data_IF_087851193813
#
_entry.id   IF_087851193813
#
_cell.length_a   1.000
_cell.length_b   1.000
_cell.length_c   1.000
_cell.angle_alpha   90.00
_cell.angle_beta   90.00
_cell.angle_gamma   90.00
#
_symmetry.space_group_name_H-M   'P 1'
#
loop_
_entity.id
_entity.type
_entity.pdbx_description
1 polymer ?
#
# COMPACT_ATOMS: atom_id res chain seq x y z
N UNK A 1 -3.92 -47.72 -46.05
CA UNK A 1 -4.95 -47.27 -45.90
C UNK A 1 -5.04 -46.69 -44.74
N UNK A 2 -4.92 -45.98 -43.72
CA UNK A 2 -5.46 -45.04 -42.36
C UNK A 2 -5.09 -43.86 -42.76
N UNK A 3 -6.13 -42.59 -42.86
CA UNK A 3 -6.36 -41.41 -43.06
C UNK A 3 -6.17 -40.72 -41.52
N UNK A 4 -6.19 -39.41 -41.81
CA UNK A 4 -6.63 -38.34 -40.66
C UNK A 4 -5.21 -38.08 -39.47
N UNK A 5 -5.04 -36.92 -39.32
CA UNK A 5 -5.60 -35.51 -39.74
C UNK A 5 -4.61 -34.37 -39.05
N UNK A 6 -4.85 -33.72 -39.73
CA UNK A 6 -4.36 -32.17 -39.27
C UNK A 6 -4.51 -31.79 -38.15
N UNK A 7 -4.15 -31.15 -36.99
CA UNK A 7 -4.54 -30.45 -36.24
C UNK A 7 -3.13 -29.44 -36.03
N UNK A 8 -2.71 -28.68 -37.04
CA UNK A 8 -1.83 -28.03 -36.32
C UNK A 8 -2.01 -26.20 -36.58
N UNK A 9 -3.05 -25.34 -35.72
CA UNK A 9 -3.26 -23.92 -35.73
C UNK A 9 -4.08 -23.62 -34.68
N UNK A 10 -3.83 -24.28 -33.31
CA UNK A 10 -5.08 -23.85 -32.12
C UNK A 10 -4.41 -23.40 -31.18
N UNK A 11 -3.05 -23.24 -30.90
CA UNK A 11 -1.83 -22.78 -29.85
C UNK A 11 -1.40 -21.40 -30.50
N UNK A 12 -1.58 -20.52 -31.44
CA UNK A 12 -0.91 -19.25 -31.34
C UNK A 12 -1.79 -18.27 -31.34
N UNK A 13 -2.76 -18.16 -30.76
CA UNK A 13 -3.54 -17.22 -30.79
C UNK A 13 -4.11 -16.95 -29.04
N UNK A 14 -4.18 -18.14 -28.46
CA UNK A 14 -4.33 -17.72 -26.78
C UNK A 14 -2.99 -17.40 -25.74
N UNK A 15 -2.29 -16.81 -26.12
CA UNK A 15 -1.10 -16.64 -25.36
C UNK A 15 -0.63 -15.25 -26.02
N UNK A 16 -1.61 -14.62 -26.93
CA UNK A 16 -1.71 -13.34 -27.44
C UNK A 16 -2.59 -12.51 -26.48
N UNK A 17 -3.54 -12.58 -26.19
CA UNK A 17 -4.52 -11.98 -25.28
C UNK A 17 -5.06 -12.49 -23.63
N UNK A 18 -3.55 -12.08 -23.24
CA UNK A 18 -3.40 -11.97 -21.91
C UNK A 18 -2.87 -9.89 -22.01
N UNK A 19 -3.87 -9.29 -22.33
CA UNK A 19 -3.67 -7.97 -22.27
C UNK A 19 -3.19 -7.98 -20.15
N UNK A 20 -1.93 -7.32 -20.56
CA UNK A 20 -1.00 -7.51 -19.33
C UNK A 20 -2.35 -5.92 -18.94
N UNK A 21 -3.27 -6.12 -18.32
CA UNK A 21 -3.66 -4.78 -17.09
C UNK A 21 -2.44 -4.52 -16.59
N UNK A 22 -1.96 -3.08 -17.02
CA UNK A 22 -0.96 -2.85 -15.90
C UNK A 22 -1.01 -2.78 -14.85
N UNK A 23 -0.72 -3.21 -13.85
CA UNK A 23 -1.09 -3.69 -12.00
C UNK A 23 -0.65 -2.56 -11.54
N UNK A 24 -1.93 -1.40 -11.50
CA UNK A 24 -1.46 -0.15 -10.97
C UNK A 24 -0.78 0.10 -9.38
N UNK A 25 -0.04 0.52 -9.54
CA UNK A 25 1.08 1.02 -8.05
C UNK A 25 0.43 1.80 -7.52
N UNK A 26 0.90 1.97 -6.21
CA UNK A 26 0.38 3.02 -4.98
C UNK A 26 0.54 4.04 -5.57
N UNK A 27 1.22 4.56 -6.24
CA UNK A 27 1.66 5.60 -7.39
C UNK A 27 0.55 6.37 -8.23
N UNK A 28 0.25 5.32 -8.39
CA UNK A 28 -1.07 5.44 -9.53
C UNK A 28 -2.75 5.74 -9.08
N UNK A 29 -2.71 5.10 -7.53
CA UNK A 29 -3.76 4.97 -6.98
C UNK A 29 -3.93 6.05 -5.84
N UNK A 30 -2.74 6.45 -5.15
CA UNK A 30 -2.71 7.06 -4.15
C UNK A 30 -2.30 8.79 -4.07
N UNK A 31 -2.84 9.60 -4.20
CA UNK A 31 -2.58 11.11 -4.04
C UNK A 31 -1.88 11.88 -3.28
N UNK A 32 -0.81 12.50 -2.95
CA UNK A 32 -0.23 12.85 -1.88
C UNK A 32 -1.05 13.83 -1.11
N UNK A 33 -2.79 14.54 -1.97
CA UNK A 33 -3.23 15.38 -1.26
C UNK A 33 -4.47 14.49 -0.59
N UNK A 34 -4.15 13.10 -0.11
CA UNK A 34 -4.84 12.97 0.47
C UNK A 34 -4.27 12.74 2.16
N UNK A 35 -3.25 13.19 2.16
CA UNK A 35 -2.55 13.19 3.37
C UNK A 35 -2.52 15.08 4.44
N UNK A 36 -2.92 16.01 3.60
CA UNK A 36 -3.07 17.05 3.68
C UNK A 36 -4.21 18.11 2.83
N UNK A 37 -4.88 18.59 3.85
CA UNK A 37 -6.18 19.38 3.40
C UNK A 37 -5.61 21.40 3.67
N UNK A 38 -4.51 21.52 4.15
CA UNK A 38 -4.30 23.05 4.26
C UNK A 38 -2.13 22.80 4.16
N UNK A 39 -1.98 24.11 3.54
CA UNK A 39 -0.59 23.95 3.34
C UNK A 39 0.24 23.77 4.81
N UNK A 40 -0.49 23.87 6.09
CA UNK A 40 0.36 23.79 7.32
C UNK A 40 0.29 21.94 7.61
N UNK A 41 -0.53 21.28 6.62
CA UNK A 41 -0.22 20.03 6.92
C UNK A 41 0.62 19.15 6.07
N UNK A 42 1.34 20.33 5.22
CA UNK A 42 2.40 19.54 4.20
C UNK A 42 3.70 19.75 5.31
N UNK A 43 3.90 18.53 6.30
CA UNK A 43 4.63 18.28 6.59
C UNK A 43 5.53 16.85 6.72
N UNK A 44 7.20 16.96 7.01
CA UNK A 44 7.52 15.82 7.04
C UNK A 44 7.00 14.34 7.21
N UNK A 45 6.16 14.44 8.21
CA UNK A 45 5.52 13.15 8.87
C UNK A 45 4.62 12.80 8.06
N UNK A 46 3.86 13.93 7.42
CA UNK A 46 2.47 13.49 6.35
C UNK A 46 3.28 12.86 5.57
N UNK A 47 4.26 13.01 4.77
CA UNK A 47 4.88 12.41 3.47
C UNK A 47 5.22 11.23 3.85
N UNK A 48 5.73 11.04 4.68
CA UNK A 48 6.09 9.61 5.19
C UNK A 48 4.91 8.66 5.30
N UNK A 49 3.47 9.08 6.10
CA UNK A 49 2.57 8.38 5.63
C UNK A 49 2.12 8.32 4.50
N UNK A 50 2.19 9.53 3.39
CA UNK A 50 2.19 9.02 1.99
C UNK A 50 2.63 7.72 1.64
N UNK A 51 4.19 8.33 1.49
CA UNK A 51 4.87 7.01 1.25
C UNK A 51 4.58 5.54 1.96
N UNK A 52 4.21 5.60 3.12
CA UNK A 52 3.64 4.43 3.86
C UNK A 52 2.45 3.94 3.11
N UNK A 53 1.49 4.63 2.37
CA UNK A 53 0.59 3.96 2.20
C UNK A 53 0.49 3.45 0.73
N UNK A 54 1.59 4.23 0.13
CA UNK A 54 2.20 3.41 -1.12
C UNK A 54 2.55 2.00 -1.19
N UNK A 55 3.64 1.77 0.13
CA UNK A 55 3.79 0.52 0.22
C UNK A 55 3.17 -0.55 0.59
N UNK A 56 2.08 -0.24 1.38
CA UNK A 56 1.43 -1.29 2.09
C UNK A 56 0.43 -1.71 0.91
N UNK A 57 -0.54 -0.63 0.50
CA UNK A 57 -0.75 -0.89 -1.08
C UNK A 57 -0.26 -1.83 -1.99
N UNK A 58 1.41 -1.50 -2.32
CA UNK A 58 1.86 -2.63 -3.25
C UNK A 58 2.19 -3.57 -2.74
N UNK A 59 2.39 -4.16 -1.38
CA UNK A 59 2.35 -5.59 -0.37
C UNK A 59 1.53 -6.18 -0.86
N UNK A 60 0.55 -5.41 -0.34
CA UNK A 60 -0.77 -6.30 0.13
C UNK A 60 -1.49 -6.69 -1.54
N UNK A 61 -1.30 -5.77 -2.63
CA UNK A 61 -1.78 -5.96 -4.02
C UNK A 61 -0.96 -6.96 -4.46
N UNK A 62 0.47 -7.31 -4.42
CA UNK A 62 1.28 -8.08 -4.79
C UNK A 62 1.09 -9.58 -4.19
N UNK A 63 0.43 -9.36 -2.71
CA UNK A 63 0.42 -10.61 -1.90
C UNK A 63 -0.50 -11.18 -1.65
N UNK A 64 -1.81 -10.16 -2.42
CA UNK A 64 -3.36 -11.03 -1.84
C UNK A 64 -4.02 -10.49 -2.52
N UNK A 65 -3.75 -9.63 -3.92
CA UNK A 65 -4.76 -8.91 -4.96
C UNK A 65 -5.65 -9.93 -5.20
N UNK A 66 -5.61 -11.03 -6.15
CA UNK A 66 -6.14 -11.93 -6.60
C UNK A 66 -7.37 -12.45 -5.40
N UNK A 67 -7.01 -13.04 -4.30
CA UNK A 67 -7.58 -12.98 -3.23
C UNK A 67 -8.43 -12.36 -2.56
N UNK A 68 -8.13 -10.93 -2.52
CA UNK A 68 -9.20 -10.02 -1.96
C UNK A 68 -10.25 -9.14 -2.83
N UNK A 69 -10.07 -10.19 -4.58
CA UNK A 69 -11.59 -9.31 -5.78
C UNK A 69 -12.60 -10.72 -5.36
N UNK A 70 -12.38 -11.61 -4.44
CA UNK A 70 -13.09 -13.08 -4.00
C UNK A 70 -13.68 -12.46 -2.68
N UNK A 71 -13.23 -11.16 -1.77
CA UNK A 71 -14.15 -10.43 -1.48
C UNK A 71 -15.01 -8.96 -1.63
N UNK A 72 -14.74 -8.44 -2.85
CA UNK A 72 -14.93 -7.36 -3.26
C UNK A 72 -14.65 -6.44 -3.26
N UNK A 73 -13.23 -6.50 -2.91
CA UNK A 73 -11.71 -5.58 -2.11
C UNK A 73 -11.63 -5.31 -3.72
N UNK A 74 -11.75 -3.58 -4.36
CA UNK A 74 -11.05 -3.52 -5.65
C UNK A 74 -9.74 -2.58 -5.47
N UNK A 75 -9.56 -2.19 -6.43
CA UNK A 75 -7.82 -1.15 -6.07
C UNK A 75 -8.54 0.02 -5.64
N UNK A 76 -9.18 0.47 -5.90
CA UNK A 76 -10.04 1.66 -4.95
C UNK A 76 -9.92 1.58 -3.70
N UNK A 77 -10.78 0.52 -3.05
CA UNK A 77 -11.15 0.43 -1.73
C UNK A 77 -10.16 0.03 -1.07
N UNK A 78 -8.79 -0.95 -1.77
CA UNK A 78 -7.54 -1.34 -1.10
C UNK A 78 -6.57 0.22 -0.91
N UNK A 79 -6.56 1.23 -1.92
CA UNK A 79 -6.36 2.66 -1.64
C UNK A 79 -6.23 3.51 -0.45
N UNK A 80 -7.73 3.14 -0.40
CA UNK A 80 -8.67 3.71 0.20
C UNK A 80 -7.82 3.23 1.63
N UNK A 81 -8.39 2.03 2.21
CA UNK A 81 -7.72 0.72 3.26
C UNK A 81 -5.83 1.68 3.33
N UNK A 82 -4.98 1.41 2.29
CA UNK A 82 -4.21 1.71 2.59
C UNK A 82 -4.03 3.14 3.36
N UNK A 83 -4.64 4.29 2.75
CA UNK A 83 -4.47 5.57 3.45
C UNK A 83 -5.12 5.53 5.08
N UNK A 84 -5.89 4.52 5.12
CA UNK A 84 -6.85 4.50 6.41
C UNK A 84 -5.65 4.38 7.41
N UNK A 85 -5.13 2.88 6.99
CA UNK A 85 -4.08 2.34 8.01
C UNK A 85 -2.85 3.09 7.78
N UNK A 86 -2.18 3.70 6.95
CA UNK A 86 -1.21 4.63 7.10
C UNK A 86 -1.73 5.97 8.23
N UNK A 87 -2.59 6.53 8.07
CA UNK A 87 -3.35 7.72 9.11
C UNK A 87 -2.91 6.92 10.47
N UNK A 88 -3.61 5.96 10.74
CA UNK A 88 -3.57 5.37 11.73
C UNK A 88 -2.64 5.20 12.41
N UNK A 89 -1.37 4.86 11.73
CA UNK A 89 -0.34 4.72 11.78
C UNK A 89 0.62 5.67 12.33
N UNK A 90 0.64 7.03 11.91
CA UNK A 90 0.57 8.58 12.18
C UNK A 90 0.65 8.62 13.58
N UNK A 91 -0.50 8.20 14.37
CA UNK A 91 -0.56 8.43 15.84
C UNK A 91 0.07 7.70 16.66
N UNK A 92 0.51 6.46 16.53
CA UNK A 92 1.31 5.31 17.17
C UNK A 92 2.96 6.21 16.91
N UNK A 93 2.63 6.53 15.66
CA UNK A 93 4.56 6.75 15.67
C UNK A 93 4.68 7.73 16.84
N UNK A 94 3.83 9.16 16.42
CA UNK A 94 3.68 9.90 17.26
C UNK A 94 3.47 9.97 18.76
N UNK A 95 2.46 8.55 19.18
CA UNK A 95 3.41 7.44 20.60
C UNK A 95 4.51 7.15 20.95
N UNK A 96 5.03 6.62 19.85
CA UNK A 96 6.58 6.13 20.04
C UNK A 96 7.56 7.49 19.97
N UNK A 97 7.56 8.03 19.32
CA UNK A 97 8.38 9.56 19.54
C UNK A 97 8.26 9.94 20.56
N UNK A 98 7.27 10.51 21.14
CA UNK A 98 6.63 11.04 22.45
C UNK A 98 7.42 9.99 23.65
N UNK A 99 7.70 8.77 23.45
CA UNK A 99 7.86 8.10 24.13
C UNK A 99 7.14 7.32 25.06
N UNK A 100 5.93 7.28 24.46
CA UNK A 100 4.70 6.65 25.37
C UNK A 100 4.44 5.17 25.13
N UNK A 101 4.92 5.04 23.55
CA UNK A 101 4.91 3.47 23.57
C UNK A 101 6.54 2.91 23.24
N UNK A 102 7.05 1.58 23.38
CA UNK A 102 7.95 1.14 23.22
C UNK A 102 8.16 0.69 22.08
N UNK A 103 6.96 0.27 21.20
CA UNK A 103 7.49 -0.52 19.53
C UNK A 103 6.60 0.04 19.02
N UNK A 104 6.06 0.13 17.43
CA UNK A 104 4.83 0.74 16.81
C UNK A 104 4.40 -1.12 16.34
N UNK A 105 3.08 -1.18 16.65
CA UNK A 105 2.49 -2.24 16.56
C UNK A 105 1.17 -1.91 15.09
N UNK A 106 0.42 -2.95 14.83
CA UNK A 106 -0.06 -2.86 14.00
C UNK A 106 -1.06 -4.01 14.45
N UNK A 107 -2.91 -3.41 14.75
CA UNK A 107 -3.85 -4.68 15.66
C UNK A 107 -4.64 -4.98 14.55
N UNK A 108 -4.98 -6.30 14.83
CA UNK A 108 -5.89 -7.04 13.96
C UNK A 108 -6.84 -6.25 14.02
N UNK A 109 -7.83 -5.47 15.22
CA UNK A 109 -8.81 -4.65 15.15
C UNK A 109 -9.17 -3.68 13.90
N UNK A 110 -7.63 -2.80 13.16
CA UNK A 110 -7.44 -2.08 12.33
C UNK A 110 -8.05 -2.46 11.08
N UNK A 111 -7.84 -3.69 10.71
CA UNK A 111 -7.84 -4.44 9.82
C UNK A 111 -9.89 -4.67 9.44
N UNK A 112 -9.85 -5.40 10.50
CA UNK A 112 -11.07 -5.99 10.92
C UNK A 112 -12.45 -4.75 11.01
N UNK A 113 -11.96 -3.86 11.12
CA UNK A 113 -12.92 -2.37 11.68
C UNK A 113 -13.43 -2.04 10.40
N UNK A 114 -12.29 -2.33 9.17
CA UNK A 114 -12.63 -2.10 8.02
C UNK A 114 -13.23 -2.99 6.85
N UNK A 115 -12.47 -3.76 6.93
CA UNK A 115 -13.11 -5.05 6.38
C UNK A 115 -13.61 -6.17 7.69
N UNK A 116 -15.24 -5.92 7.69
CA UNK A 116 -15.02 -6.89 8.56
C UNK A 116 -15.88 -8.36 8.35
N UNK A 117 -15.49 -8.83 7.26
CA UNK A 117 -16.09 -10.02 6.01
C UNK A 117 -14.81 -10.61 5.75
N UNK A 118 -13.48 -10.12 6.41
CA UNK A 118 -12.38 -11.18 5.98
C UNK A 118 -12.28 -12.15 6.70
N UNK A 119 -11.63 -13.48 6.34
CA UNK A 119 -11.16 -14.49 7.46
C UNK A 119 -10.24 -13.62 7.80
N UNK A 120 -9.81 -14.72 9.06
CA UNK A 120 -8.76 -14.50 9.91
C UNK A 120 -7.39 -14.81 9.05
N UNK A 121 -7.46 -15.76 8.06
CA UNK A 121 -6.62 -15.94 7.73
C UNK A 121 -5.97 -15.30 6.41
N UNK A 122 -6.88 -14.22 5.91
CA UNK A 122 -6.97 -12.84 5.16
C UNK A 122 -6.36 -11.37 5.92
N UNK A 123 -7.18 -11.68 7.13
CA UNK A 123 -6.33 -10.59 7.82
C UNK A 123 -4.96 -10.66 8.29
N UNK A 124 -4.78 -11.95 9.16
CA UNK A 124 -3.37 -11.71 9.35
C UNK A 124 -2.05 -11.86 8.23
N UNK A 125 -2.62 -12.61 6.40
CA UNK A 125 -1.42 -11.57 6.02
C UNK A 125 -1.80 -10.63 5.35
N UNK A 126 -3.00 -9.79 5.46
CA UNK A 126 -2.67 -8.38 5.46
C UNK A 126 -1.61 -7.16 6.78
N UNK A 127 -1.74 -7.70 7.45
CA UNK A 127 -0.92 -7.65 9.15
C UNK A 127 0.44 -7.98 8.05
N UNK A 128 0.54 -9.03 7.96
CA UNK A 128 2.08 -9.42 7.54
C UNK A 128 2.68 -8.71 6.19
N UNK A 129 1.94 -7.99 5.59
CA UNK A 129 1.98 -7.24 4.38
C UNK A 129 2.06 -5.62 4.60
N UNK A 130 1.39 -5.32 5.90
CA UNK A 130 1.56 -3.96 6.18
C UNK A 130 2.57 -4.05 7.37
N UNK A 131 3.04 -5.16 7.89
CA UNK A 131 4.21 -4.81 9.12
C UNK A 131 5.94 -5.15 7.34
N UNK A 132 5.61 -5.81 6.64
CA UNK A 132 6.80 -6.07 5.51
C UNK A 132 6.56 -4.03 5.15
N UNK A 133 6.02 -3.46 4.40
CA UNK A 133 5.89 -2.21 4.35
C UNK A 133 6.53 -1.25 5.14
N UNK A 134 6.14 -1.33 6.54
CA UNK A 134 6.70 -0.50 7.36
C UNK A 134 7.87 -1.13 7.47
N UNK A 135 8.68 -2.15 7.24
CA UNK A 135 9.79 -2.71 7.87
C UNK A 135 10.78 -2.05 6.61
N UNK A 136 10.81 -2.15 5.14
CA UNK A 136 10.79 -1.56 4.32
C UNK A 136 11.45 -0.13 4.27
N UNK A 137 9.88 0.66 4.17
CA UNK A 137 10.28 1.57 4.69
C UNK A 137 11.47 2.33 5.40
N UNK A 138 11.20 1.84 6.96
CA UNK A 138 11.85 2.59 7.50
C UNK A 138 13.26 2.07 7.79
N UNK A 139 13.52 0.93 7.08
CA UNK A 139 15.26 0.34 6.39
C UNK A 139 15.63 1.43 5.42
N UNK A 140 14.65 2.25 4.97
CA UNK A 140 15.25 3.19 3.99
C UNK A 140 15.54 4.11 4.70
N UNK A 141 14.61 4.86 5.51
CA UNK A 141 14.71 6.24 6.24
C UNK A 141 15.48 6.16 7.12
N UNK A 142 16.67 5.24 7.53
CA UNK A 142 17.63 5.27 8.37
C UNK A 142 18.77 5.67 7.58
N UNK A 143 18.36 5.87 6.36
CA UNK A 143 19.29 6.11 4.94
C UNK A 143 19.53 7.31 4.40
N UNK A 144 18.13 7.20 4.25
CA UNK A 144 17.97 8.69 3.27
C UNK A 144 17.63 10.14 4.32
N UNK A 145 18.38 10.68 3.42
CA UNK A 145 18.97 12.52 3.57
C UNK A 145 17.59 13.17 4.06
N UNK A 146 16.19 13.03 3.51
CA UNK A 146 15.14 13.50 3.65
C UNK A 146 14.98 14.08 5.59
N UNK A 147 15.30 12.80 6.42
CA UNK A 147 14.82 12.79 7.68
C UNK A 147 13.74 12.95 8.24
N UNK A 148 12.76 12.23 7.30
CA UNK A 148 11.39 12.69 7.23
C UNK A 148 10.89 12.15 8.93
N UNK A 149 11.26 11.12 9.84
CA UNK A 149 10.82 11.24 11.00
C UNK A 149 11.46 11.86 12.15
N UNK A 150 12.79 12.26 12.21
CA UNK A 150 13.48 12.98 13.06
C UNK A 150 13.31 14.37 12.70
N UNK A 151 12.70 15.19 11.89
CA UNK A 151 12.68 16.33 11.22
C UNK A 151 10.64 16.52 10.59
N UNK A 152 10.06 15.46 11.81
CA UNK A 152 8.10 15.27 11.68
C UNK A 152 7.55 16.74 11.01
N UNK A 153 8.21 17.91 11.84
CA UNK A 153 6.99 18.87 11.89
C UNK A 153 7.77 20.10 11.08
N UNK A 154 8.48 19.91 10.17
CA UNK A 154 9.17 20.49 9.17
C UNK A 154 8.63 20.40 8.20
N UNK A 155 8.61 21.85 6.97
CA UNK A 155 7.98 21.55 5.83
C UNK A 155 8.36 20.45 5.08
N UNK A 156 7.57 20.22 3.87
CA UNK A 156 8.15 19.08 3.07
C UNK A 156 7.56 19.66 1.76
N UNK A 157 8.99 20.24 1.01
CA UNK A 157 9.02 20.46 -0.18
C UNK A 157 8.44 19.84 -1.15
N UNK A 158 8.14 17.86 -0.80
CA UNK A 158 8.30 16.99 -1.78
C UNK A 158 6.58 17.15 -1.75
N UNK A 159 5.63 17.94 -1.09
CA UNK A 159 4.16 18.31 -1.83
C UNK A 159 4.08 19.11 -3.01
N UNK A 160 5.20 20.12 -3.11
CA UNK A 160 5.07 21.32 -4.12
C UNK A 160 5.99 20.16 -5.33
N UNK A 161 6.49 19.79 -5.38
CA UNK A 161 7.56 19.09 -6.33
C UNK A 161 6.15 18.37 -7.23
N UNK A 162 5.63 18.65 -8.28
CA UNK A 162 4.66 17.47 -8.85
C UNK A 162 4.00 18.30 -9.73
N UNK A 163 3.88 17.45 -11.26
CA UNK A 163 2.40 17.38 -11.28
C UNK A 163 2.64 15.33 -10.67
N UNK A 164 1.57 15.36 -9.78
CA UNK A 164 1.06 14.03 -9.44
C UNK A 164 -0.14 14.01 -9.89
#
# INVERSE_FOLDING_TARGET
>A
MMSYSSLSNFNSERDMARETEESKSGIDMIKPTSFYSSESEKVKLNWFCYELSMGIYDEIKGSLGERLKKYKIDDESLAEFSIYIAKKMKEIILQKLSGKIEMVYISYEMVESYFPNLRDSVVNKMLDAISKAWDELISFCERCPTQCISEKDAYCTMFDEGPY
#
